data_IF_730943818279
#
_entry.id   IF_730943818279
#
_cell.length_a   1.000
_cell.length_b   1.000
_cell.length_c   1.000
_cell.angle_alpha   90.00
_cell.angle_beta   90.00
_cell.angle_gamma   90.00
#
_symmetry.space_group_name_H-M   'P 1'
#
loop_
_entity.id
_entity.type
_entity.pdbx_description
1 polymer ?
#
# COMPACT_ATOMS: atom_id res chain seq x y z
N UNK A 1 22.45 -8.81 6.87
CA UNK A 1 23.34 -9.70 7.93
C UNK A 1 24.14 -9.19 8.83
N UNK A 2 23.99 -8.96 10.42
CA UNK A 2 25.50 -8.46 11.06
C UNK A 2 26.23 -9.06 11.41
N UNK A 3 27.39 -9.67 10.10
CA UNK A 3 28.20 -10.68 10.39
C UNK A 3 29.59 -10.53 10.35
N UNK A 4 29.70 -8.87 11.38
CA UNK A 4 30.48 -8.27 11.29
C UNK A 4 30.78 -8.10 12.98
N UNK A 5 29.57 -8.23 13.73
CA UNK A 5 29.62 -7.96 15.14
C UNK A 5 30.23 -9.44 15.48
N UNK A 6 30.51 -8.63 17.33
CA UNK A 6 30.99 -9.41 18.09
C UNK A 6 30.06 -10.45 18.79
N UNK A 7 29.90 -11.41 18.78
CA UNK A 7 28.92 -12.66 19.09
C UNK A 7 27.94 -12.07 20.43
N UNK A 8 28.69 -11.62 21.34
CA UNK A 8 27.83 -11.33 22.69
C UNK A 8 26.98 -9.78 22.32
N UNK A 9 27.32 -9.18 21.47
CA UNK A 9 26.63 -8.13 21.11
C UNK A 9 25.62 -8.58 20.52
N UNK A 10 25.87 -9.58 19.36
CA UNK A 10 24.59 -10.07 18.67
C UNK A 10 23.56 -10.96 19.23
N UNK A 11 24.11 -11.40 20.31
CA UNK A 11 22.69 -11.98 21.23
C UNK A 11 21.96 -11.16 21.99
N UNK A 12 22.98 -10.21 22.48
CA UNK A 12 22.29 -9.04 23.32
C UNK A 12 21.15 -8.42 22.45
N UNK A 13 22.01 -8.10 21.28
CA UNK A 13 20.28 -7.30 20.42
C UNK A 13 19.70 -8.28 20.01
N UNK A 14 19.61 -9.14 19.45
CA UNK A 14 18.59 -10.32 19.50
C UNK A 14 17.28 -10.51 20.34
N UNK A 15 18.22 -10.49 21.91
CA UNK A 15 17.24 -10.37 23.09
C UNK A 15 16.32 -9.56 23.10
N UNK A 16 16.94 -8.36 23.05
CA UNK A 16 16.39 -6.98 22.96
C UNK A 16 15.31 -6.15 22.30
N UNK A 17 15.56 -7.03 20.90
CA UNK A 17 14.74 -6.82 19.95
C UNK A 17 13.27 -7.65 19.85
N UNK A 18 13.54 -8.90 20.53
CA UNK A 18 12.15 -9.92 20.97
C UNK A 18 11.74 -9.23 22.22
N UNK A 19 12.56 -8.77 23.34
CA UNK A 19 11.77 -8.11 24.27
C UNK A 19 10.48 -7.62 24.04
N UNK A 20 11.39 -5.88 22.49
CA UNK A 20 10.46 -5.48 22.56
C UNK A 20 9.22 -5.42 21.13
N UNK A 21 9.52 -6.08 20.31
CA UNK A 21 8.59 -7.00 19.70
C UNK A 21 7.94 -7.46 20.50
N UNK A 22 7.90 -8.15 21.54
CA UNK A 22 6.73 -8.73 22.41
C UNK A 22 5.90 -7.64 23.63
N UNK A 23 6.72 -6.84 24.33
CA UNK A 23 6.19 -5.17 24.73
C UNK A 23 5.27 -5.23 23.81
N UNK A 24 5.49 -4.98 22.35
CA UNK A 24 4.42 -3.96 21.75
C UNK A 24 3.03 -4.85 20.83
N UNK A 25 3.58 -6.10 21.22
CA UNK A 25 2.35 -7.18 20.81
C UNK A 25 3.05 -7.59 18.87
N UNK A 26 4.12 -7.44 18.55
CA UNK A 26 4.09 -7.63 17.26
C UNK A 26 4.65 -9.29 16.79
N UNK A 27 5.08 -10.02 18.32
CA UNK A 27 5.65 -11.67 18.02
C UNK A 27 3.79 -12.16 18.10
N UNK A 28 2.69 -11.25 18.76
CA UNK A 28 1.62 -12.11 18.83
C UNK A 28 0.72 -11.93 17.49
N UNK A 29 1.12 -10.84 16.64
CA UNK A 29 0.65 -10.33 15.28
C UNK A 29 1.44 -11.11 14.56
N UNK A 30 2.41 -11.71 14.16
CA UNK A 30 3.22 -12.19 13.51
C UNK A 30 3.12 -13.63 13.72
N UNK A 31 2.29 -14.64 15.23
CA UNK A 31 1.86 -15.90 15.24
C UNK A 31 3.24 -16.52 15.40
N UNK A 32 4.15 -15.76 16.34
CA UNK A 32 5.55 -16.25 16.48
C UNK A 32 5.41 -17.22 17.70
N UNK A 33 5.71 -18.79 17.32
CA UNK A 33 5.68 -19.69 19.01
C UNK A 33 6.68 -19.15 19.74
N UNK A 34 6.29 -19.87 20.92
CA UNK A 34 7.40 -19.11 22.21
C UNK A 34 8.63 -19.74 22.16
N UNK A 35 8.54 -21.17 21.06
CA UNK A 35 9.78 -21.69 21.21
C UNK A 35 10.61 -21.47 19.78
N UNK A 36 10.04 -20.40 18.97
CA UNK A 36 11.24 -20.00 17.69
C UNK A 36 12.28 -19.82 18.16
N UNK A 37 13.33 -20.31 17.09
CA UNK A 37 14.66 -19.88 16.95
C UNK A 37 14.85 -18.42 16.83
N UNK A 38 15.70 -17.85 17.58
CA UNK A 38 16.06 -16.54 17.06
C UNK A 38 16.04 -15.96 16.01
N UNK A 39 16.73 -16.44 14.92
CA UNK A 39 16.79 -16.59 13.87
C UNK A 39 15.88 -16.15 13.03
N UNK A 40 15.13 -17.10 13.45
CA UNK A 40 13.33 -17.05 12.92
C UNK A 40 12.89 -15.62 13.14
N UNK A 41 12.69 -15.84 14.35
CA UNK A 41 11.96 -14.81 15.20
C UNK A 41 12.64 -13.26 14.61
N UNK A 42 14.11 -13.11 14.29
CA UNK A 42 14.30 -12.04 13.91
C UNK A 42 13.76 -11.74 12.37
N UNK A 43 13.96 -12.47 11.20
CA UNK A 43 13.83 -12.85 10.02
C UNK A 43 12.58 -12.24 10.16
N UNK A 44 11.79 -13.06 10.52
CA UNK A 44 9.98 -12.62 10.90
C UNK A 44 9.75 -11.20 10.90
N UNK A 45 10.69 -10.66 12.24
CA UNK A 45 10.24 -9.41 12.20
C UNK A 45 11.01 -8.30 12.23
N UNK A 46 11.85 -8.06 11.35
CA UNK A 46 12.62 -7.25 10.55
C UNK A 46 11.88 -7.56 8.82
N UNK A 47 11.37 -8.74 8.83
CA UNK A 47 10.69 -8.37 7.25
C UNK A 47 8.91 -7.23 7.25
N UNK A 48 8.26 -7.82 8.79
CA UNK A 48 7.46 -6.57 9.32
C UNK A 48 7.80 -5.32 9.36
N UNK A 49 8.92 -5.30 10.08
CA UNK A 49 9.50 -3.86 10.35
C UNK A 49 9.52 -2.80 8.55
N UNK A 50 10.40 -4.31 7.25
CA UNK A 50 10.21 -3.69 6.00
C UNK A 50 9.22 -2.70 5.17
N UNK A 51 7.71 -4.24 5.62
CA UNK A 51 6.46 -3.87 5.31
C UNK A 51 5.70 -2.67 5.71
N UNK A 52 5.94 -2.81 7.07
CA UNK A 52 5.20 -1.62 7.47
C UNK A 52 5.95 0.20 6.39
N UNK A 53 7.40 0.12 6.83
CA UNK A 53 8.27 1.06 6.51
C UNK A 53 8.05 1.37 4.64
N UNK A 54 7.62 0.30 4.26
CA UNK A 54 7.18 0.26 2.39
C UNK A 54 5.82 0.76 2.47
N UNK A 55 5.24 0.26 3.12
CA UNK A 55 3.41 0.80 2.97
C UNK A 55 3.27 2.30 3.41
N UNK A 56 2.27 2.12 2.28
CA UNK A 56 1.72 3.66 1.39
C UNK A 56 0.31 3.85 2.74
N UNK A 57 0.52 5.25 3.34
CA UNK A 57 -0.86 5.57 3.90
C UNK A 57 -1.19 6.92 3.88
N UNK A 58 -2.27 7.42 3.32
CA UNK A 58 -3.12 9.08 2.80
C UNK A 58 -2.69 9.45 4.05
N UNK A 59 -1.91 10.50 3.83
CA UNK A 59 -1.66 11.78 4.17
C UNK A 59 -2.71 13.08 4.31
N UNK A 60 -3.47 13.13 5.32
CA UNK A 60 -4.62 14.18 5.16
C UNK A 60 -5.55 13.64 4.88
N UNK A 61 -6.79 14.29 3.76
CA UNK A 61 -7.65 14.34 3.38
C UNK A 61 -7.58 15.05 2.20
N UNK A 62 -8.54 14.58 0.66
CA UNK A 62 -8.38 15.38 -0.11
C UNK A 62 -9.84 16.31 0.06
N UNK A 63 -9.28 17.38 -0.57
CA UNK A 63 -9.98 19.11 -0.51
C UNK A 63 -10.83 18.90 -2.15
N UNK A 64 -11.84 19.00 -2.19
CA UNK A 64 -12.19 19.31 -3.88
C UNK A 64 -11.58 20.80 -4.28
N UNK A 65 -10.84 20.74 -6.03
CA UNK A 65 -10.64 22.17 -6.17
C UNK A 65 -9.13 22.66 -5.24
N UNK A 66 -8.38 21.69 -5.17
CA UNK A 66 -7.33 21.30 -4.34
C UNK A 66 -6.27 20.72 -4.58
N UNK A 67 -5.26 21.06 -4.60
CA UNK A 67 -3.51 20.84 -5.30
C UNK A 67 -3.58 19.96 -7.01
N UNK A 68 -2.62 19.44 -7.56
CA UNK A 68 -2.69 19.03 -8.66
C UNK A 68 -3.72 19.56 -9.70
N UNK A 69 -4.56 18.59 -9.49
CA UNK A 69 -5.82 18.62 -10.35
C UNK A 69 -7.17 19.77 -9.90
N UNK A 70 -6.91 20.62 -9.18
CA UNK A 70 -7.67 21.77 -9.02
C UNK A 70 -8.47 22.21 -9.69
N UNK A 71 -7.89 22.76 -10.97
CA UNK A 71 -8.54 23.56 -11.89
C UNK A 71 -9.15 22.40 -12.88
N UNK A 72 -9.05 21.12 -12.94
CA UNK A 72 -9.22 20.37 -13.82
C UNK A 72 -11.06 19.81 -12.88
N UNK A 73 -10.63 19.75 -11.93
CA UNK A 73 -12.34 19.76 -11.11
C UNK A 73 -12.92 20.34 -11.28
N UNK A 74 -12.48 21.96 -10.96
CA UNK A 74 -13.44 23.27 -11.09
C UNK A 74 -14.04 22.99 -12.33
N UNK A 75 -13.13 22.71 -13.41
CA UNK A 75 -13.79 23.02 -14.75
C UNK A 75 -14.47 21.97 -14.91
N UNK A 76 -14.55 20.50 -14.40
CA UNK A 76 -15.36 19.57 -14.91
C UNK A 76 -16.88 20.14 -14.06
N UNK A 77 -16.94 20.45 -13.01
CA UNK A 77 -17.97 20.66 -12.38
C UNK A 77 -18.80 22.33 -12.90
N UNK A 78 -17.95 22.98 -13.31
CA UNK A 78 -18.87 23.92 -13.76
C UNK A 78 -19.38 23.97 -15.46
N UNK A 79 -18.56 23.03 -15.89
CA UNK A 79 -19.54 22.53 -17.02
C UNK A 79 -20.57 21.54 -17.45
N UNK A 80 -20.35 20.39 -15.71
CA UNK A 80 -21.37 19.84 -15.47
C UNK A 80 -22.37 21.15 -15.23
N UNK A 81 -22.39 21.87 -14.10
CA UNK A 81 -23.82 23.05 -13.72
C UNK A 81 -24.12 23.67 -15.33
N UNK A 82 -22.98 23.88 -15.82
CA UNK A 82 -23.81 24.51 -17.09
C UNK A 82 -24.16 23.74 -18.08
N UNK A 83 -24.89 22.45 -17.76
CA UNK A 83 -25.52 21.23 -18.74
C UNK A 83 -24.35 21.21 -20.17
N UNK A 84 -23.58 21.45 -19.88
CA UNK A 84 -21.94 21.01 -21.08
C UNK A 84 -21.40 19.50 -20.34
N UNK A 85 -21.07 18.79 -21.73
CA UNK A 85 -20.46 17.32 -21.60
C UNK A 85 -19.43 17.94 -20.72
N UNK A 86 -19.19 16.28 -20.42
CA UNK A 86 -17.93 16.25 -19.01
C UNK A 86 -17.28 15.75 -19.97
N UNK A 87 -15.97 15.56 -19.83
CA UNK A 87 -15.07 14.39 -20.73
C UNK A 87 -14.86 13.40 -20.15
N UNK A 88 -14.69 12.31 -20.47
CA UNK A 88 -15.15 10.96 -19.90
C UNK A 88 -13.74 10.58 -19.21
N UNK A 89 -13.49 9.88 -18.44
CA UNK A 89 -11.55 9.40 -18.08
C UNK A 89 -12.19 8.10 -17.73
N UNK A 90 -11.04 7.30 -17.54
CA UNK A 90 -11.09 5.47 -16.97
C UNK A 90 -11.15 6.38 -15.83
N UNK A 91 -11.78 5.23 -14.54
CA UNK A 91 -11.34 4.66 -12.87
C UNK A 91 -10.43 4.14 -12.40
N UNK A 92 -9.74 4.03 -11.70
CA UNK A 92 -8.42 3.66 -10.95
C UNK A 92 -7.89 4.58 -10.35
N UNK A 93 -6.65 3.42 -8.90
CA UNK A 93 -5.92 4.02 -8.24
C UNK A 93 -4.89 4.69 -8.97
N UNK A 94 -4.27 5.72 -8.98
CA UNK A 94 -2.92 5.83 -9.37
C UNK A 94 -1.81 5.56 -8.86
N UNK A 95 -1.91 4.80 -7.62
CA UNK A 95 -1.19 4.31 -6.89
C UNK A 95 -0.56 2.59 -7.49
N UNK A 96 -1.77 2.62 -8.50
CA UNK A 96 -1.26 0.80 -8.80
C UNK A 96 -0.92 1.02 -10.46
N UNK A 97 -0.35 1.87 -10.81
CA UNK A 97 0.54 2.17 -12.23
C UNK A 97 -0.65 3.11 -13.31
N UNK A 98 -1.23 3.11 -12.53
CA UNK A 98 -2.85 3.84 -13.45
C UNK A 98 -2.61 4.98 -13.90
N UNK A 99 -1.72 5.90 -14.10
CA UNK A 99 -1.19 7.09 -14.68
C UNK A 99 -2.42 7.85 -15.30
N UNK A 100 -2.68 7.42 -16.10
CA UNK A 100 -3.82 7.49 -17.38
C UNK A 100 -5.02 7.77 -16.25
N UNK A 101 -5.48 7.42 -15.25
CA UNK A 101 -6.56 8.26 -14.57
C UNK A 101 -6.67 9.90 -14.02
N UNK A 102 -5.34 10.20 -14.27
CA UNK A 102 -5.47 11.63 -14.34
C UNK A 102 -5.18 12.54 -15.61
N UNK A 103 -5.78 13.15 -15.31
CA UNK A 103 -6.38 14.34 -14.03
C UNK A 103 -7.43 13.73 -14.06
N UNK A 104 -7.95 14.42 -12.64
CA UNK A 104 -8.98 14.33 -11.98
C UNK A 104 -9.91 15.19 -13.11
N UNK A 105 -11.53 15.02 -12.18
CA UNK A 105 -12.42 15.87 -12.95
C UNK A 105 -13.46 15.77 -13.82
N UNK A 106 -13.04 14.53 -14.47
CA UNK A 106 -13.84 13.65 -15.60
C UNK A 106 -14.55 12.89 -15.13
N UNK A 107 -15.86 12.42 -16.47
CA UNK A 107 -16.76 11.27 -16.08
C UNK A 107 -16.44 10.32 -16.19
N UNK A 108 -16.10 9.18 -14.69
CA UNK A 108 -15.60 8.22 -14.55
C UNK A 108 -16.25 7.19 -15.20
N UNK A 109 -15.43 6.01 -16.34
CA UNK A 109 -15.96 5.04 -16.67
C UNK A 109 -15.18 3.68 -15.99
N UNK A 110 -15.40 2.43 -16.36
CA UNK A 110 -15.07 1.57 -15.26
C UNK A 110 -14.40 0.32 -16.14
N UNK A 111 -14.55 -0.96 -16.29
CA UNK A 111 -14.19 -1.83 -17.39
C UNK A 111 -15.55 -2.39 -17.93
N UNK A 112 -15.17 -2.99 -18.93
CA UNK A 112 -16.10 -3.80 -19.55
C UNK A 112 -16.29 -5.06 -18.81
N UNK A 113 -17.60 -5.49 -17.73
CA UNK A 113 -17.81 -6.80 -17.12
C UNK A 113 -17.62 -8.38 -17.49
N UNK A 114 -17.72 -7.65 -19.12
CA UNK A 114 -17.38 -8.95 -20.03
C UNK A 114 -16.01 -9.92 -20.47
N UNK A 115 -14.57 -8.55 -20.08
CA UNK A 115 -13.81 -8.46 -20.42
C UNK A 115 -12.86 -8.51 -19.04
N UNK A 116 -13.86 -9.05 -17.42
CA UNK A 116 -13.23 -9.06 -16.06
C UNK A 116 -13.33 -10.97 -15.93
N UNK A 117 -12.53 -12.03 -15.59
CA UNK A 117 -10.78 -11.27 -15.23
C UNK A 117 -10.10 -10.63 -16.44
N UNK A 118 -9.23 -9.85 -16.21
CA UNK A 118 -8.03 -9.75 -16.92
C UNK A 118 -7.33 -10.97 -16.66
N UNK A 119 -6.59 -11.24 -18.15
CA UNK A 119 -5.12 -12.20 -17.64
C UNK A 119 -4.31 -11.60 -16.91
N UNK A 120 -3.72 -10.46 -16.43
CA UNK A 120 -3.19 -10.33 -15.62
C UNK A 120 -3.74 -10.46 -14.10
N UNK A 121 -5.08 -10.03 -13.99
CA UNK A 121 -5.81 -10.49 -13.20
C UNK A 121 -5.94 -11.56 -12.54
N UNK A 122 -6.18 -12.42 -13.42
CA UNK A 122 -6.47 -13.85 -13.20
C UNK A 122 -4.50 -14.78 -12.76
N UNK A 123 -3.82 -14.15 -13.62
CA UNK A 123 -2.18 -14.60 -13.30
C UNK A 123 -2.14 -13.96 -11.36
N UNK A 124 -2.50 -13.00 -10.96
CA UNK A 124 -2.86 -12.82 -9.86
C UNK A 124 -3.33 -13.66 -9.07
N UNK A 125 -4.67 -13.94 -9.06
CA UNK A 125 -5.72 -14.35 -8.25
C UNK A 125 -5.00 -15.74 -8.38
N UNK A 126 -4.08 -16.42 -9.51
CA UNK A 126 -3.73 -18.15 -9.01
C UNK A 126 -2.67 -17.69 -8.01
N UNK A 127 -1.93 -17.30 -8.03
CA UNK A 127 -0.99 -16.75 -7.04
C UNK A 127 -1.30 -16.79 -5.47
N UNK A 128 -2.16 -16.04 -5.53
CA UNK A 128 -3.09 -16.03 -4.28
C UNK A 128 -3.94 -16.93 -3.76
N UNK A 129 -4.67 -17.73 -4.52
CA UNK A 129 -5.17 -18.86 -4.17
C UNK A 129 -4.22 -19.65 -3.77
#
# INVERSE_FOLDING_TARGET
TADGLDPARRDRLIQSIRDEARGRGVEDDLGLPEDASPAEAITRIDRFVCDIKESQYGDGLHIFGSGACADAELAGLAAALAGRRVDAGPSGSPFRGRSDVLPTGRNLFTTDPRAVPSRAAHAQGVKLA
#
